data_IF_231350524669
#
_entry.id   IF_231350524669
#
_cell.length_a   1.000
_cell.length_b   1.000
_cell.length_c   1.000
_cell.angle_alpha   90.00
_cell.angle_beta   90.00
_cell.angle_gamma   90.00
#
_symmetry.space_group_name_H-M   'P 1'
#
loop_
_entity.id
_entity.type
_entity.pdbx_description
1 polymer ?
#
# COMPACT_ATOMS: atom_id res chain seq x y z
N UNK A 1 10.61 -16.35 2.53
CA UNK A 1 10.98 -15.06 2.08
C UNK A 1 10.04 -15.33 0.62
N UNK A 2 9.29 -14.71 -0.34
CA UNK A 2 8.68 -14.51 -1.21
C UNK A 2 8.86 -13.47 -1.72
N UNK A 3 9.51 -13.49 -2.97
CA UNK A 3 9.36 -11.74 -3.59
C UNK A 3 8.99 -12.34 -5.21
N UNK A 4 8.51 -11.02 -5.39
CA UNK A 4 8.42 -10.43 -6.91
C UNK A 4 9.31 -11.58 -7.47
N UNK A 5 8.80 -12.19 -9.03
CA UNK A 5 10.02 -12.46 -9.61
C UNK A 5 10.53 -11.96 -10.87
N UNK A 6 9.37 -11.28 -11.08
CA UNK A 6 9.69 -10.36 -12.19
C UNK A 6 8.94 -9.05 -12.02
N UNK A 7 9.62 -7.87 -12.10
CA UNK A 7 9.32 -6.22 -11.86
C UNK A 7 9.54 -5.78 -13.07
N UNK A 8 8.46 -4.94 -14.07
CA UNK A 8 8.01 -4.31 -14.81
C UNK A 8 7.78 -2.83 -14.55
N UNK A 9 8.36 -1.45 -14.99
CA UNK A 9 8.11 -0.59 -14.53
C UNK A 9 8.17 0.55 -15.32
N UNK A 10 7.28 0.67 -16.53
CA UNK A 10 7.87 1.99 -17.63
C UNK A 10 6.70 1.86 -18.44
N UNK A 11 7.04 3.21 -19.00
CA UNK A 11 5.65 3.34 -20.64
C UNK A 11 5.76 1.92 -21.37
N UNK A 12 4.53 1.40 -21.59
CA UNK A 12 4.05 0.36 -22.49
C UNK A 12 4.22 -0.77 -21.66
N UNK A 13 4.51 -0.87 -20.36
CA UNK A 13 4.19 -2.47 -19.55
C UNK A 13 3.65 -3.26 -20.01
N UNK A 14 2.41 -3.03 -19.92
CA UNK A 14 1.46 -3.89 -20.40
C UNK A 14 1.39 -4.60 -21.33
N UNK A 15 2.22 -4.40 -22.65
CA UNK A 15 2.77 -5.43 -23.59
C UNK A 15 3.27 -6.65 -23.28
N UNK A 16 3.80 -6.63 -22.00
CA UNK A 16 5.27 -7.64 -21.11
C UNK A 16 4.30 -8.48 -20.74
N UNK A 17 2.86 -8.51 -20.34
CA UNK A 17 1.89 -9.39 -19.82
C UNK A 17 2.09 -11.13 -20.45
N UNK A 18 1.56 -10.97 -21.55
CA UNK A 18 1.45 -12.28 -22.04
C UNK A 18 2.88 -13.02 -22.28
N UNK A 19 4.06 -12.47 -22.82
CA UNK A 19 5.30 -12.54 -22.86
C UNK A 19 6.02 -13.20 -21.29
N UNK A 20 5.77 -12.34 -20.04
CA UNK A 20 6.04 -12.88 -18.69
C UNK A 20 5.20 -13.88 -18.49
N UNK A 21 4.09 -14.27 -18.67
CA UNK A 21 2.85 -15.19 -17.94
C UNK A 21 3.79 -17.04 -18.97
N UNK A 22 4.11 -16.61 -20.07
CA UNK A 22 4.81 -17.77 -21.10
C UNK A 22 6.49 -17.61 -20.47
N UNK A 23 7.21 -16.63 -19.97
CA UNK A 23 8.73 -16.90 -19.75
C UNK A 23 8.52 -17.54 -17.82
N UNK A 24 7.37 -17.38 -17.29
CA UNK A 24 6.76 -17.80 -16.25
C UNK A 24 6.24 -19.30 -15.88
N UNK A 25 5.89 -20.02 -16.92
CA UNK A 25 5.40 -21.17 -17.63
C UNK A 25 4.24 -21.28 -16.90
N UNK A 26 3.72 -20.32 -16.58
CA UNK A 26 1.75 -20.20 -16.68
C UNK A 26 1.05 -21.10 -17.25
N UNK A 27 0.21 -21.75 -17.31
CA UNK A 27 -0.40 -22.73 -17.58
C UNK A 27 -1.81 -22.69 -17.93
N UNK A 28 -3.16 -22.24 -18.80
CA UNK A 28 -4.55 -22.90 -18.34
C UNK A 28 -5.05 -21.46 -19.03
N UNK A 29 -6.15 -20.85 -17.96
CA UNK A 29 -6.35 -19.87 -17.94
C UNK A 29 -6.47 -18.50 -17.33
N UNK A 30 -6.42 -17.49 -17.05
CA UNK A 30 -6.78 -16.22 -16.65
C UNK A 30 -7.63 -15.94 -15.84
N UNK A 31 -7.91 -15.15 -14.91
CA UNK A 31 -8.66 -14.39 -14.70
C UNK A 31 -8.52 -12.94 -14.10
N UNK A 32 -8.91 -12.20 -14.82
CA UNK A 32 -8.89 -10.87 -14.93
C UNK A 32 -9.80 -10.00 -13.66
N UNK A 33 -8.99 -9.57 -12.71
CA UNK A 33 -9.99 -8.85 -11.52
C UNK A 33 -9.67 -7.67 -12.03
N UNK A 34 -10.59 -6.54 -11.92
CA UNK A 34 -10.96 -4.69 -12.51
C UNK A 34 -11.59 -4.65 -12.15
N UNK A 35 -11.88 -3.07 -12.19
CA UNK A 35 -12.72 -2.21 -12.25
C UNK A 35 -13.25 -1.95 -13.13
N UNK A 36 -14.78 -1.36 -13.04
CA UNK A 36 -15.69 -1.10 -14.88
C UNK A 36 -15.12 0.17 -15.27
N UNK A 37 -14.20 1.01 -14.88
CA UNK A 37 -13.39 2.07 -16.15
C UNK A 37 -12.08 1.62 -15.53
N UNK A 38 -11.33 0.69 -14.86
CA UNK A 38 -9.89 0.50 -15.31
C UNK A 38 -9.79 -0.78 -16.42
N UNK A 39 -10.83 -1.61 -16.61
CA UNK A 39 -11.31 -2.37 -17.51
C UNK A 39 -10.57 -1.66 -19.55
N UNK A 40 -11.36 -0.58 -19.29
CA UNK A 40 -11.44 0.33 -20.46
C UNK A 40 -9.49 0.61 -20.40
N UNK A 41 -9.07 0.77 -19.45
CA UNK A 41 -7.78 2.08 -19.28
C UNK A 41 -6.82 1.07 -19.35
N UNK A 42 -7.02 -0.23 -19.18
CA UNK A 42 -5.73 -1.30 -18.77
C UNK A 42 -5.94 -2.87 -19.01
N UNK A 43 -7.57 -2.98 -18.71
CA UNK A 43 -7.84 -4.88 -18.69
C UNK A 43 -7.71 -5.40 -20.16
N UNK A 44 -8.01 -4.57 -21.04
CA UNK A 44 -8.40 -4.67 -22.56
C UNK A 44 -7.56 -5.24 -23.30
N UNK A 45 -6.20 -4.05 -22.83
CA UNK A 45 -4.87 -4.44 -23.05
C UNK A 45 -4.12 -5.42 -22.58
N UNK A 46 -4.49 -5.85 -21.49
CA UNK A 46 -3.78 -6.95 -20.93
C UNK A 46 -4.28 -8.20 -21.37
N UNK A 47 -5.70 -8.29 -21.55
CA UNK A 47 -6.57 -9.82 -22.19
C UNK A 47 -5.88 -9.78 -23.74
N UNK A 48 -5.60 -8.38 -24.17
CA UNK A 48 -4.51 -8.60 -25.68
C UNK A 48 -3.24 -9.27 -25.73
N UNK A 49 -2.66 -8.95 -25.04
CA UNK A 49 -1.40 -8.79 -24.36
C UNK A 49 -1.58 -10.79 -23.90
N UNK A 50 -2.26 -11.00 -23.53
CA UNK A 50 -2.48 -12.75 -22.96
C UNK A 50 -2.53 -13.32 -24.41
N UNK A 51 -3.70 -13.10 -25.08
CA UNK A 51 -4.53 -13.29 -26.30
C UNK A 51 -3.53 -13.87 -26.98
N UNK A 52 -2.45 -13.03 -27.55
CA UNK A 52 -1.47 -12.74 -28.33
C UNK A 52 -0.14 -13.87 -27.74
N UNK A 53 -0.64 -14.47 -26.85
CA UNK A 53 0.30 -15.05 -26.42
C UNK A 53 0.21 -16.71 -26.08
N UNK A 54 -1.14 -17.40 -26.51
CA UNK A 54 -1.82 -18.39 -26.33
C UNK A 54 -2.59 -18.43 -24.96
N UNK A 55 -2.88 -17.58 -24.39
CA UNK A 55 -3.84 -17.46 -22.53
C UNK A 55 -5.34 -16.97 -23.17
N UNK A 56 -6.22 -17.67 -22.60
CA UNK A 56 -7.63 -17.35 -22.57
C UNK A 56 -7.56 -16.12 -21.15
N UNK A 57 -8.31 -15.37 -21.51
CA UNK A 57 -8.63 -14.50 -20.23
C UNK A 57 -10.42 -14.30 -19.71
N UNK A 58 -10.73 -14.78 -18.82
CA UNK A 58 -12.26 -14.03 -18.45
C UNK A 58 -11.81 -12.61 -17.49
N UNK A 59 -13.32 -11.91 -17.70
CA UNK A 59 -13.27 -10.82 -16.46
C UNK A 59 -13.96 -11.02 -15.46
N UNK A 60 -13.67 -10.73 -14.10
CA UNK A 60 -14.88 -9.82 -12.92
C UNK A 60 -14.28 -8.22 -12.79
N UNK A 61 -15.49 -7.61 -12.94
CA UNK A 61 -15.79 -6.49 -12.43
C UNK A 61 -16.03 -6.45 -10.86
N UNK A 62 -15.49 -5.24 -10.47
CA UNK A 62 -15.11 -5.57 -8.99
C UNK A 62 -15.49 -3.85 -8.76
N UNK A 63 -16.29 -3.46 -7.53
CA UNK A 63 -16.82 -2.22 -7.40
C UNK A 63 -16.38 -1.45 -5.49
N UNK A 64 -15.99 -2.01 -5.00
CA UNK A 64 -15.51 -2.24 -3.61
C UNK A 64 -14.54 -3.63 -2.95
N UNK A 65 -13.85 -3.29 -2.21
CA UNK A 65 -13.13 -4.29 -1.45
C UNK A 65 -13.15 -4.86 -0.59
N UNK A 66 -14.29 -5.27 -0.80
CA UNK A 66 -15.33 -6.33 0.44
C UNK A 66 -14.94 -7.77 0.75
N UNK A 67 -15.18 -8.43 1.43
CA UNK A 67 -14.91 -10.18 1.35
C UNK A 67 -15.68 -10.73 0.43
N UNK A 68 -17.13 -9.99 0.34
CA UNK A 68 -18.21 -10.65 -1.12
C UNK A 68 -17.68 -10.70 -2.08
N UNK A 69 -16.52 -9.37 -2.57
CA UNK A 69 -16.31 -9.52 -3.75
C UNK A 69 -14.57 -10.17 -3.83
N UNK A 70 -14.22 -10.39 -2.78
CA UNK A 70 -13.53 -11.29 -2.83
C UNK A 70 -13.67 -13.15 -2.93
N UNK A 71 -15.14 -13.43 -2.59
CA UNK A 71 -15.76 -14.63 -2.71
C UNK A 71 -16.34 -14.78 -4.03
N UNK A 72 -16.65 -13.60 -4.38
CA UNK A 72 -16.93 -13.69 -6.24
C UNK A 72 -15.79 -13.98 -6.47
N UNK A 73 -14.70 -13.68 -6.86
CA UNK A 73 -13.66 -13.77 -7.29
C UNK A 73 -13.38 -15.13 -6.88
N UNK A 74 -13.41 -16.13 -6.46
CA UNK A 74 -13.12 -17.12 -5.99
C UNK A 74 -13.97 -18.23 -6.84
N UNK A 75 -15.22 -17.77 -6.51
CA UNK A 75 -16.43 -18.52 -7.34
C UNK A 75 -16.21 -17.77 -9.01
N UNK A 76 -15.65 -17.22 -9.68
CA UNK A 76 -15.27 -16.89 -11.05
C UNK A 76 -14.11 -17.60 -11.38
N UNK A 77 -13.21 -17.44 -10.54
CA UNK A 77 -11.70 -18.28 -10.80
C UNK A 77 -12.00 -20.10 -11.02
N UNK A 78 -13.11 -20.74 -10.08
CA UNK A 78 -13.59 -21.98 -10.35
C UNK A 78 -14.13 -22.24 -11.80
N UNK A 79 -15.47 -21.38 -11.59
CA UNK A 79 -16.25 -21.47 -12.96
C UNK A 79 -15.76 -21.52 -14.02
N UNK A 80 -14.26 -20.73 -14.42
CA UNK A 80 -13.90 -20.63 -15.47
C UNK A 80 -12.61 -21.57 -15.72
N UNK A 81 -12.35 -22.13 -14.32
CA UNK A 81 -11.18 -22.58 -14.07
C UNK A 81 -9.81 -22.01 -14.69
N UNK A 82 -9.81 -21.02 -14.04
CA UNK A 82 -8.85 -19.94 -13.70
C UNK A 82 -7.31 -20.34 -13.16
N UNK A 83 -6.31 -20.81 -13.54
CA UNK A 83 -5.38 -21.28 -13.32
C UNK A 83 -4.32 -20.33 -12.17
N UNK A 84 -4.92 -19.11 -12.62
CA UNK A 84 -3.55 -17.96 -12.27
C UNK A 84 -4.91 -16.58 -12.18
N UNK A 85 -4.76 -15.79 -11.30
CA UNK A 85 -4.98 -13.95 -11.37
C UNK A 85 -4.31 -13.71 -11.79
N UNK A 86 -5.21 -11.98 -12.21
CA UNK A 86 -4.59 -10.74 -12.26
C UNK A 86 -5.79 -9.92 -11.85
N UNK A 87 -4.88 -9.10 -11.21
CA UNK A 87 -5.10 -7.39 -10.23
C UNK A 87 -4.67 -6.68 -11.54
N UNK A 88 -6.12 -6.18 -12.43
CA UNK A 88 -5.43 -4.97 -13.18
C UNK A 88 -6.26 -3.92 -12.78
N UNK A 89 -5.43 -2.60 -11.99
CA UNK A 89 -6.69 -1.55 -11.81
C UNK A 89 -5.99 -0.78 -10.22
N UNK A 90 -6.46 -0.15 -9.99
CA UNK A 90 -6.23 0.85 -8.28
C UNK A 90 -5.73 -0.91 -7.09
N UNK A 91 -5.64 -0.36 -6.21
CA UNK A 91 -5.75 -1.06 -4.74
C UNK A 91 -6.72 -1.97 -4.62
N UNK A 92 -7.54 -1.78 -4.37
CA UNK A 92 -9.10 -2.45 -5.11
C UNK A 92 -9.25 -3.79 -5.28
N UNK A 93 -8.92 -3.77 -6.58
CA UNK A 93 -8.97 -4.79 -7.73
C UNK A 93 -8.01 -5.40 -7.75
N UNK A 94 -6.60 -4.90 -7.32
CA UNK A 94 -5.65 -5.81 -6.61
C UNK A 94 -5.78 -6.52 -5.40
N UNK A 95 -6.34 -5.81 -4.31
CA UNK A 95 -6.02 -6.22 -3.06
C UNK A 95 -7.19 -7.73 -2.96
N UNK A 96 -8.32 -7.51 -4.08
CA UNK A 96 -9.29 -8.72 -3.94
C UNK A 96 -8.75 -9.82 -4.94
N UNK A 97 -7.68 -9.67 -5.90
CA UNK A 97 -7.51 -10.47 -6.68
C UNK A 97 -6.38 -11.45 -5.46
N UNK A 98 -5.59 -10.62 -5.13
CA UNK A 98 -4.41 -10.91 -4.35
C UNK A 98 -4.90 -11.73 -3.04
N UNK A 99 -5.86 -11.68 -2.83
CA UNK A 99 -6.95 -12.35 -1.62
C UNK A 99 -7.46 -13.62 -1.91
N UNK A 100 -8.22 -13.26 -2.97
CA UNK A 100 -8.38 -14.64 -3.50
C UNK A 100 -8.09 -15.55 -4.16
N UNK A 101 -6.72 -15.19 -4.92
CA UNK A 101 -5.48 -16.73 -5.27
C UNK A 101 -4.97 -16.75 -4.73
N UNK A 102 -4.88 -16.09 -3.25
CA UNK A 102 -3.61 -16.79 -1.81
C UNK A 102 -4.32 -17.59 -1.17
N UNK A 103 -6.10 -17.58 -1.19
CA UNK A 103 -7.02 -18.48 -0.44
C UNK A 103 -7.22 -19.38 -1.64
N UNK A 104 -6.74 -19.56 -2.97
CA UNK A 104 -6.65 -20.28 -3.43
C UNK A 104 -5.52 -21.58 -4.03
N UNK A 105 -4.89 -21.16 -3.72
CA UNK A 105 -3.26 -21.41 -3.67
C UNK A 105 -3.07 -21.15 -4.93
N UNK A 106 -3.54 -19.90 -5.42
CA UNK A 106 -3.19 -19.52 -7.18
C UNK A 106 -2.23 -18.63 -7.44
N UNK A 107 -1.30 -18.57 -8.60
CA UNK A 107 -0.65 -17.55 -9.12
C UNK A 107 -0.73 -16.12 -8.96
N UNK A 108 -0.60 -15.22 -8.53
CA UNK A 108 -0.75 -13.67 -8.96
C UNK A 108 -0.24 -12.98 -9.50
N UNK A 109 -0.73 -12.19 -10.58
CA UNK A 109 -0.14 -11.02 -11.33
C UNK A 109 -0.68 -9.42 -10.85
N UNK A 110 0.32 -9.09 -10.37
CA UNK A 110 -0.17 -7.49 -9.76
C UNK A 110 -0.12 -6.49 -11.42
N UNK A 111 -1.36 -5.65 -11.50
CA UNK A 111 -0.95 -4.88 -12.37
C UNK A 111 -1.35 -3.44 -12.16
N UNK A 112 -1.24 -2.48 -11.48
CA UNK A 112 -1.02 -1.59 -11.31
C UNK A 112 -1.65 -0.18 -12.04
N UNK A 113 -2.94 0.24 -11.98
CA UNK A 113 -3.24 1.67 -12.60
C UNK A 113 -2.49 3.01 -11.82
N UNK A 114 -2.67 2.54 -10.53
CA UNK A 114 -2.38 3.85 -9.80
C UNK A 114 -1.40 3.47 -8.65
N UNK A 115 -0.84 4.03 -8.25
CA UNK A 115 0.50 3.84 -7.28
C UNK A 115 0.04 4.86 -5.53
N UNK A 116 -0.84 4.29 -5.00
CA UNK A 116 -1.71 4.82 -4.27
C UNK A 116 -1.07 4.40 -2.66
N UNK A 117 -0.36 3.21 -1.85
CA UNK A 117 -0.02 2.22 -1.56
C UNK A 117 0.45 1.14 -1.85
N UNK A 118 1.60 0.84 -1.17
CA UNK A 118 2.78 -0.52 -1.18
C UNK A 118 2.10 -2.03 -1.55
N UNK A 119 0.52 -1.95 -1.50
CA UNK A 119 0.01 -3.06 -1.67
C UNK A 119 0.05 -3.49 -3.05
N UNK A 120 0.42 -2.25 -3.75
CA UNK A 120 0.60 -3.09 -5.35
C UNK A 120 1.25 -4.69 -5.39
N UNK A 121 2.45 -4.53 -4.57
CA UNK A 121 3.55 -5.44 -4.58
C UNK A 121 3.38 -6.11 -3.02
N UNK A 122 3.09 -5.98 -1.87
CA UNK A 122 3.29 -6.76 -0.80
C UNK A 122 2.23 -8.16 -0.93
N UNK A 123 2.33 -8.62 0.36
CA UNK A 123 1.41 -10.02 0.75
C UNK A 123 0.67 -9.58 1.88
N UNK A 124 0.51 -8.36 1.62
CA UNK A 124 -0.98 -7.78 2.50
C UNK A 124 -2.61 -7.22 1.28
N UNK A 125 -3.74 -7.70 1.91
CA UNK A 125 -4.79 -7.18 1.42
C UNK A 125 -5.48 -6.22 2.01
N UNK A 126 -5.78 -5.33 1.86
CA UNK A 126 -7.07 -4.44 2.70
C UNK A 126 -8.40 -4.82 2.18
N UNK A 127 -9.30 -5.62 3.09
CA UNK A 127 -10.00 -5.54 2.74
C UNK A 127 -11.09 -5.23 3.45
N UNK A 128 -12.28 -4.56 3.47
CA UNK A 128 -13.70 -4.17 3.81
C UNK A 128 -14.58 -5.39 4.90
N UNK A 129 -14.62 -5.97 6.06
CA UNK A 129 -15.12 -6.83 6.99
C UNK A 129 -16.13 -5.94 7.89
N UNK A 130 -17.70 -6.43 7.94
CA UNK A 130 -18.07 -5.89 8.95
C UNK A 130 -18.05 -4.36 9.19
N UNK A 131 -17.66 -3.49 7.56
CA UNK A 131 -17.91 -2.33 7.63
C UNK A 131 -16.53 -1.70 7.66
N UNK A 132 -15.57 -2.21 8.00
CA UNK A 132 -14.31 -1.87 8.73
C UNK A 132 -12.86 -2.42 7.49
N UNK A 133 -11.95 -1.53 7.38
CA UNK A 133 -11.13 -2.01 6.29
C UNK A 133 -10.62 -2.96 7.34
N UNK A 134 -9.89 -4.67 7.17
CA UNK A 134 -9.21 -5.01 7.61
C UNK A 134 -7.76 -5.23 6.52
N UNK A 135 -6.66 -5.37 7.31
CA UNK A 135 -5.44 -6.04 6.23
C UNK A 135 -5.34 -7.32 6.60
N UNK A 136 -5.41 -7.96 5.73
CA UNK A 136 -5.76 -9.34 5.31
C UNK A 136 -4.26 -9.91 5.23
N UNK A 137 -3.55 -11.31 5.85
CA UNK A 137 -2.51 -11.49 4.94
C UNK A 137 -2.64 -12.58 4.05
N UNK A 138 -1.61 -12.36 2.78
CA UNK A 138 -1.83 -12.75 1.67
C UNK A 138 -0.48 -13.10 0.87
N UNK A 139 -0.32 -13.76 0.02
CA UNK A 139 1.09 -13.96 -1.02
C UNK A 139 1.25 -12.60 -2.07
N UNK A 140 2.45 -12.61 -1.73
CA UNK A 140 2.79 -11.40 -2.26
C UNK A 140 2.82 -12.00 -4.22
N UNK A 141 2.53 -10.73 -5.28
CA UNK A 141 2.44 -11.23 -6.45
C UNK A 141 3.85 -11.96 -7.00
N UNK A 142 3.49 -13.01 -7.82
CA UNK A 142 4.49 -13.00 -9.02
C UNK A 142 5.27 -12.45 -9.48
N UNK A 143 4.86 -11.40 -9.84
CA UNK A 143 4.83 -10.37 -11.11
C UNK A 143 4.48 -9.22 -10.58
N UNK A 144 4.85 -7.93 -10.86
CA UNK A 144 4.21 -6.43 -10.64
C UNK A 144 4.51 -6.32 -12.08
N UNK A 145 3.68 -5.56 -13.29
CA UNK A 145 3.74 -4.84 -14.33
C UNK A 145 3.22 -3.78 -14.21
N UNK A 146 3.96 -2.22 -13.68
CA UNK A 146 3.20 -1.07 -13.65
C UNK A 146 3.89 -0.54 -14.87
N UNK A 147 2.85 -0.50 -15.95
CA UNK A 147 2.59 0.86 -16.93
C UNK A 147 2.80 2.13 -16.30
N UNK A 148 3.81 2.86 -16.01
CA UNK A 148 4.16 4.55 -15.81
C UNK A 148 3.52 5.24 -16.29
N UNK A 149 2.83 5.26 -17.85
CA UNK A 149 1.90 6.09 -18.74
C UNK A 149 0.74 5.99 -18.31
N UNK A 150 0.54 4.96 -17.45
CA UNK A 150 -1.25 4.64 -17.34
C UNK A 150 -1.40 5.32 -15.95
N UNK A 151 -0.01 5.17 -15.64
CA UNK A 151 -0.10 5.69 -13.75
C UNK A 151 -0.35 6.96 -14.24
N UNK A 152 0.72 7.08 -14.75
CA UNK A 152 0.62 8.93 -14.62
C UNK A 152 -0.73 9.86 -15.12
N UNK A 153 -1.17 9.23 -15.90
CA UNK A 153 -2.47 9.23 -15.93
C UNK A 153 -3.90 9.79 -14.96
N UNK A 154 -3.44 8.64 -13.68
CA UNK A 154 -3.91 8.45 -12.50
C UNK A 154 -4.52 9.74 -11.96
N UNK A 155 -5.50 10.03 -10.94
CA UNK A 155 -5.24 11.26 -10.30
C UNK A 155 -4.04 11.51 -9.49
N UNK A 156 -3.30 12.46 -9.56
CA UNK A 156 -2.05 13.02 -8.70
C UNK A 156 -2.23 12.84 -7.31
N UNK A 157 -3.24 13.20 -6.64
CA UNK A 157 -3.41 12.62 -5.10
C UNK A 157 -3.19 11.29 -5.01
N UNK A 158 -3.26 9.71 -5.80
CA UNK A 158 -3.26 8.57 -5.71
C UNK A 158 -1.26 8.59 -5.76
N UNK A 159 -0.81 9.22 -6.28
CA UNK A 159 0.86 9.12 -6.59
C UNK A 159 1.25 10.21 -5.28
N UNK A 160 0.37 11.45 -4.81
CA UNK A 160 0.88 11.62 -3.67
C UNK A 160 0.53 11.07 -2.26
N UNK A 161 -0.71 10.17 -2.35
CA UNK A 161 -0.78 9.17 -1.15
C UNK A 161 0.40 8.10 -0.84
N UNK A 162 0.69 7.57 -1.97
CA UNK A 162 1.50 6.37 -2.00
C UNK A 162 2.61 7.16 -1.64
N UNK A 163 3.38 8.31 -1.81
CA UNK A 163 4.46 9.01 -1.51
C UNK A 163 4.14 9.12 0.19
N UNK A 164 3.16 9.50 0.97
CA UNK A 164 2.84 9.33 1.79
C UNK A 164 3.07 8.17 3.24
N UNK A 165 2.36 7.10 2.27
CA UNK A 165 2.95 5.43 2.84
C UNK A 165 4.32 5.05 2.33
N UNK A 166 4.82 5.63 1.96
CA UNK A 166 6.62 5.49 1.35
C UNK A 166 7.05 5.98 2.89
N UNK A 167 6.97 7.04 2.76
CA UNK A 167 7.64 8.08 3.77
C UNK A 167 7.68 7.76 5.31
N UNK A 168 6.34 6.66 5.77
CA UNK A 168 6.07 6.15 6.76
C UNK A 168 7.11 5.06 7.00
N UNK A 169 7.72 4.69 6.18
CA UNK A 169 8.54 3.50 6.61
C UNK A 169 9.76 4.16 7.40
N UNK A 170 9.96 5.67 7.28
CA UNK A 170 10.79 5.81 8.95
C UNK A 170 10.43 5.62 10.28
N UNK A 171 9.35 6.10 10.21
CA UNK A 171 8.61 5.78 11.84
C UNK A 171 8.46 4.17 12.05
N UNK A 172 8.04 3.33 11.13
CA UNK A 172 8.09 1.85 11.29
C UNK A 172 9.47 1.29 11.57
N UNK A 173 10.45 1.91 10.86
CA UNK A 173 12.05 1.08 11.08
C UNK A 173 12.55 1.94 12.59
N UNK A 174 12.07 3.19 12.81
CA UNK A 174 12.10 3.34 14.42
C UNK A 174 11.31 2.42 15.37
N UNK A 175 10.14 2.54 15.30
CA UNK A 175 9.42 1.03 16.24
C UNK A 175 9.69 0.22 16.17
N UNK A 176 10.17 -0.64 14.91
CA UNK A 176 10.90 -1.81 15.10
C UNK A 176 12.37 -2.16 15.97
N UNK A 177 13.19 -1.53 15.56
CA UNK A 177 14.17 -1.23 16.23
C UNK A 177 14.04 -0.68 17.57
N UNK A 178 12.97 -0.37 17.93
CA UNK A 178 12.79 -0.17 19.67
C UNK A 178 12.02 -1.44 20.30
N UNK A 179 11.04 -1.91 19.53
CA UNK A 179 10.69 -3.20 19.74
C UNK A 179 11.81 -4.54 19.83
N UNK A 180 12.79 -4.38 19.01
CA UNK A 180 14.04 -4.45 19.22
C UNK A 180 15.02 -5.21 20.44
N UNK A 181 15.30 -3.52 20.77
CA UNK A 181 15.45 -3.28 21.92
C UNK A 181 14.53 -3.75 23.29
N UNK A 182 13.86 -3.65 23.20
CA UNK A 182 12.82 -3.68 24.46
C UNK A 182 12.21 -4.57 24.40
N UNK A 183 11.60 -5.44 23.63
CA UNK A 183 10.85 -6.63 23.43
C UNK A 183 11.51 -7.90 22.59
N UNK A 184 12.97 -7.50 22.75
CA UNK A 184 13.54 -8.84 21.91
C UNK A 184 13.09 -9.47 20.93
N UNK A 185 12.69 -8.31 19.86
CA UNK A 185 11.74 -9.07 18.52
C UNK A 185 13.03 -9.43 17.56
N UNK A 186 12.99 -10.10 16.46
CA UNK A 186 13.35 -10.33 15.28
C UNK A 186 13.45 -9.12 14.56
N UNK A 187 14.64 -8.57 13.99
CA UNK A 187 15.27 -7.63 13.27
C UNK A 187 15.91 -7.76 12.00
N UNK A 188 15.53 -7.45 11.06
CA UNK A 188 16.81 -7.98 9.48
C UNK A 188 16.94 -6.95 9.18
N UNK A 189 18.23 -6.30 9.40
CA UNK A 189 19.36 -5.56 9.35
C UNK A 189 19.12 -4.99 7.43
N UNK A 190 19.06 -6.16 5.95
CA UNK A 190 18.50 -5.85 5.36
C UNK A 190 17.29 -5.29 4.80
N UNK A 191 16.17 -5.81 5.67
CA UNK A 191 15.12 -5.06 5.58
C UNK A 191 15.28 -3.51 5.85
N UNK A 192 15.68 -3.35 6.84
CA UNK A 192 15.88 -1.64 7.91
C UNK A 192 16.51 -1.15 6.56
N UNK A 193 17.64 -1.53 6.05
CA UNK A 193 18.38 -0.87 5.12
C UNK A 193 17.81 -0.67 3.87
N UNK A 194 16.84 -1.29 2.93
CA UNK A 194 16.14 -0.81 2.55
C UNK A 194 14.56 -0.26 2.63
N UNK A 195 14.30 -0.49 3.40
CA UNK A 195 12.98 0.40 3.99
C UNK A 195 13.57 1.89 4.24
N UNK A 196 14.60 2.10 4.63
CA UNK A 196 15.26 3.47 5.37
C UNK A 196 15.75 4.43 3.57
N UNK A 197 16.35 3.44 2.86
CA UNK A 197 16.72 4.09 1.64
C UNK A 197 15.82 4.24 0.90
N UNK A 198 14.39 3.55 0.75
CA UNK A 198 13.45 3.77 0.21
C UNK A 198 12.55 4.88 0.71
N UNK A 199 12.77 5.05 2.05
CA UNK A 199 11.82 6.71 2.38
C UNK A 199 13.04 7.51 2.24
N UNK A 200 14.01 7.64 2.60
CA UNK A 200 15.06 8.66 2.43
C UNK A 200 14.58 9.51 0.67
N UNK A 201 14.66 8.01 -0.25
CA UNK A 201 14.99 8.85 -1.79
C UNK A 201 13.31 9.65 -1.38
N UNK A 202 12.62 9.10 -1.40
CA UNK A 202 11.23 10.01 -1.43
C UNK A 202 11.43 11.14 -0.66
N UNK A 203 11.87 11.26 0.54
CA UNK A 203 12.26 12.97 1.06
C UNK A 203 12.99 13.64 0.49
N UNK A 204 13.72 13.26 0.23
CA UNK A 204 15.24 13.98 -0.70
C UNK A 204 14.68 14.40 -2.12
N UNK A 205 14.31 13.77 -2.94
CA UNK A 205 12.87 13.96 -3.81
C UNK A 205 11.90 14.84 -3.97
N UNK A 206 11.94 14.95 -3.17
CA UNK A 206 9.96 15.49 -2.36
C UNK A 206 9.91 16.84 -3.72
N UNK A 207 10.81 17.36 -3.73
CA UNK A 207 10.66 18.70 -5.11
C UNK A 207 10.12 18.38 -6.24
N UNK A 208 10.77 17.10 -6.73
CA UNK A 208 11.33 16.15 -8.42
C UNK A 208 9.47 15.62 -8.66
N UNK A 209 8.88 15.44 -7.25
CA UNK A 209 7.67 14.62 -7.37
C UNK A 209 6.58 16.01 -7.97
N UNK A 210 6.16 15.64 -9.25
CA UNK A 210 5.34 16.56 -9.79
C UNK A 210 4.29 15.79 -10.58
N UNK A 211 3.27 16.17 -10.59
CA UNK A 211 2.00 15.94 -11.40
C UNK A 211 2.33 15.98 -12.89
N UNK A 212 2.04 14.60 -13.63
CA UNK A 212 2.50 14.37 -15.39
C UNK A 212 3.49 14.17 -15.65
N UNK A 213 4.39 13.71 -14.60
CA UNK A 213 5.90 13.76 -14.77
C UNK A 213 5.81 12.40 -14.55
N UNK A 214 6.38 10.83 -15.83
CA UNK A 214 6.93 9.83 -15.91
C UNK A 214 7.70 9.06 -14.64
N UNK A 215 8.96 10.57 -14.85
CA UNK A 215 9.76 10.50 -13.58
C UNK A 215 9.50 10.45 -12.28
N UNK A 216 8.26 10.94 -11.74
CA UNK A 216 8.03 11.34 -10.81
C UNK A 216 7.16 9.82 -10.36
N UNK A 217 6.27 9.19 -11.45
CA UNK A 217 5.84 7.68 -11.28
C UNK A 217 6.70 6.70 -10.78
N UNK A 218 7.63 7.06 -12.07
CA UNK A 218 8.97 5.68 -12.05
C UNK A 218 9.45 5.88 -10.70
N UNK A 219 9.88 6.68 -10.16
CA UNK A 219 10.43 6.92 -8.84
C UNK A 219 9.53 6.35 -7.82
N UNK A 220 7.96 7.06 -7.37
CA UNK A 220 7.49 6.59 -6.62
C UNK A 220 6.36 4.97 -6.81
N UNK A 221 6.96 4.16 -7.92
CA UNK A 221 6.03 3.04 -7.92
C UNK A 221 7.56 1.92 -7.95
N UNK A 222 8.38 2.38 -8.35
CA UNK A 222 10.05 1.49 -8.09
C UNK A 222 10.27 1.38 -6.32
N UNK A 223 9.81 2.88 -5.28
CA UNK A 223 9.83 2.98 -3.86
C UNK A 223 8.68 1.81 -3.22
N UNK A 224 7.20 1.83 -3.81
CA UNK A 224 6.26 1.05 -3.12
C UNK A 224 6.36 -0.30 -3.56
N UNK A 225 7.29 -0.93 -4.60
CA UNK A 225 7.81 -1.78 -4.39
C UNK A 225 9.14 -2.77 -4.07
N UNK A 226 9.85 -1.85 -3.54
CA UNK A 226 11.32 -1.49 -2.45
C UNK A 226 10.68 -1.93 -1.20
N UNK A 227 9.18 -0.99 -1.05
CA UNK A 227 9.17 -1.32 0.22
C UNK A 227 8.35 -2.62 0.72
N UNK A 228 7.67 -3.09 -0.37
CA UNK A 228 7.26 -4.76 -0.44
C UNK A 228 7.97 -5.64 -0.37
N UNK A 229 9.06 -5.56 -1.18
CA UNK A 229 10.50 -6.34 -0.62
C UNK A 229 11.00 -6.39 0.71
N UNK A 230 11.17 -5.19 1.35
CA UNK A 230 11.56 -4.91 2.30
C UNK A 230 10.69 -6.05 3.19
N UNK A 231 9.41 -5.68 3.56
CA UNK A 231 8.41 -6.76 3.81
C UNK A 231 8.56 -8.02 3.99
N UNK A 232 9.11 -8.81 2.56
CA UNK A 232 8.80 -10.06 2.21
C UNK A 232 10.16 -10.63 2.76
N UNK A 233 11.25 -9.60 2.73
CA UNK A 233 12.78 -10.23 3.49
C UNK A 233 12.26 -10.32 4.85
N UNK A 234 11.32 -9.43 5.77
CA UNK A 234 11.44 -9.06 7.08
C UNK A 234 10.53 -10.20 7.51
N UNK A 235 9.64 -11.14 6.44
CA UNK A 235 8.84 -12.20 6.73
C UNK A 235 7.59 -11.14 7.57
N UNK A 236 7.38 -10.04 7.25
CA UNK A 236 6.36 -9.01 8.56
C UNK A 236 6.21 -7.70 7.64
N UNK A 237 5.07 -6.72 8.20
CA UNK A 237 4.99 -5.68 8.04
C UNK A 237 5.61 -4.75 8.47
N UNK A 238 6.36 -4.90 9.86
CA UNK A 238 7.74 -4.33 10.54
C UNK A 238 8.41 -3.21 9.66
N UNK A 239 8.82 -3.24 8.82
CA UNK A 239 9.91 -2.66 8.13
C UNK A 239 9.14 -1.22 7.34
N UNK A 240 7.70 -1.31 6.75
CA UNK A 240 6.80 -0.75 6.47
C UNK A 240 5.79 -0.19 7.18
N UNK A 241 5.05 -0.69 8.55
CA UNK A 241 4.27 -0.68 9.18
C UNK A 241 4.64 -0.74 10.44
N UNK A 242 4.78 0.60 11.29
CA UNK A 242 4.63 0.82 12.84
C UNK A 242 3.40 1.31 13.42
N UNK A 243 3.73 2.39 14.11
CA UNK A 243 2.61 3.29 14.81
C UNK A 243 1.82 3.77 14.24
N UNK A 244 2.62 4.95 12.96
CA UNK A 244 2.14 5.60 11.66
C UNK A 244 0.66 4.74 11.17
N UNK A 245 0.94 3.59 10.71
CA UNK A 245 0.10 2.66 10.25
C UNK A 245 -1.05 2.08 11.09
N UNK A 246 -0.58 2.12 12.82
CA UNK A 246 -1.56 1.68 13.49
C UNK A 246 -2.37 3.37 13.93
N UNK A 247 -2.39 4.00 13.53
CA UNK A 247 -3.14 5.01 13.85
C UNK A 247 -3.38 5.47 12.42
N UNK A 248 -3.38 5.31 11.59
CA UNK A 248 -4.44 5.10 9.89
C UNK A 248 -5.00 4.02 10.16
N UNK A 249 -4.65 2.97 10.40
CA UNK A 249 -5.93 1.70 10.65
C UNK A 249 -6.96 1.91 11.84
N UNK A 250 -6.75 2.92 13.01
CA UNK A 250 -7.80 3.55 14.10
C UNK A 250 -8.65 4.62 13.14
N UNK A 251 -7.95 5.31 12.60
CA UNK A 251 -8.62 6.21 11.76
C UNK A 251 -9.98 5.58 10.40
N UNK A 252 -9.51 4.47 9.74
CA UNK A 252 -9.71 3.38 9.31
C UNK A 252 -11.36 3.02 10.01
N UNK A 253 -11.23 2.70 11.38
CA UNK A 253 -12.28 2.33 12.23
C UNK A 253 -13.13 3.76 13.01
N UNK A 254 -12.33 4.82 12.79
CA UNK A 254 -13.44 5.54 13.84
C UNK A 254 -14.04 6.67 12.89
N UNK A 255 -13.23 7.13 11.97
CA UNK A 255 -13.48 8.00 11.22
C UNK A 255 -14.96 7.84 10.22
N UNK A 256 -16.05 8.97 9.97
CA UNK A 256 -17.18 8.61 9.12
C UNK A 256 -16.57 8.21 7.75
N UNK A 257 -15.64 8.66 7.42
CA UNK A 257 -15.16 8.97 5.82
C UNK A 257 -13.79 8.97 5.96
N UNK A 258 -13.44 7.59 6.22
CA UNK A 258 -11.58 7.63 6.01
C UNK A 258 -11.09 8.31 4.63
N UNK A 259 -9.53 9.34 4.73
CA UNK A 259 -8.88 9.32 4.23
C UNK A 259 -8.57 8.20 2.91
N UNK A 260 -7.31 8.32 1.77
CA UNK A 260 -6.57 8.01 1.66
C UNK A 260 -6.12 6.95 2.26
N UNK A 261 -5.10 5.53 2.59
CA UNK A 261 -4.55 4.66 3.52
C UNK A 261 -2.78 5.46 3.83
N UNK A 262 -2.36 6.11 2.41
CA UNK A 262 -1.47 6.77 2.32
C UNK A 262 -1.16 8.28 3.19
N UNK A 263 -1.97 8.70 2.66
CA UNK A 263 -2.63 9.61 3.62
C UNK A 263 -2.70 9.88 4.89
N UNK A 264 -3.35 8.83 5.53
CA UNK A 264 -3.44 8.72 6.59
C UNK A 264 -2.52 8.12 7.34
N UNK A 265 -1.67 7.32 6.48
CA UNK A 265 0.27 6.54 7.51
C UNK A 265 1.50 8.38 7.06
N UNK A 266 0.62 8.78 5.91
CA UNK A 266 1.66 10.26 6.13
C UNK A 266 1.36 11.01 7.37
N UNK A 267 0.43 11.68 7.40
CA UNK A 267 0.03 12.59 9.08
C UNK A 267 0.04 11.66 9.76
N UNK A 268 -0.01 10.31 9.91
CA UNK A 268 0.44 9.31 11.45
C UNK A 268 2.20 9.63 11.43
N UNK A 269 3.18 9.44 10.17
CA UNK A 269 4.60 9.51 10.31
C UNK A 269 5.20 11.20 10.80
N UNK A 270 3.95 12.28 10.44
CA UNK A 270 4.20 13.14 11.29
C UNK A 270 4.35 13.20 12.98
N UNK A 271 3.29 12.96 13.39
CA UNK A 271 3.43 12.56 14.49
C UNK A 271 4.31 11.79 15.79
N UNK A 272 4.49 10.56 14.60
CA UNK A 272 5.09 9.59 15.30
C UNK A 272 6.66 9.78 15.44
N UNK A 273 7.01 10.64 14.26
CA UNK A 273 8.54 11.11 14.24
C UNK A 273 8.57 12.05 15.38
N UNK A 274 7.47 12.78 15.81
CA UNK A 274 7.69 13.72 16.78
C UNK A 274 7.84 13.08 18.22
N UNK A 275 7.09 11.86 18.24
CA UNK A 275 7.10 11.08 19.42
C UNK A 275 8.80 10.17 19.81
N UNK A 276 9.55 10.19 19.08
CA UNK A 276 10.66 9.92 18.47
C UNK A 276 11.56 10.49 18.66
N UNK A 277 11.58 11.52 18.85
CA UNK A 277 12.48 13.00 18.93
C UNK A 277 13.35 13.37 17.86
N UNK A 278 12.10 12.76 16.62
CA UNK A 278 13.37 13.08 15.21
C UNK A 278 12.56 14.63 14.53
N UNK A 279 13.15 14.57 13.53
CA UNK A 279 12.91 15.65 11.91
C UNK A 279 11.30 15.39 11.68
N UNK A 280 10.38 15.92 12.44
CA UNK A 280 9.07 15.54 11.86
C UNK A 280 8.69 17.22 11.02
N UNK A 281 9.36 17.72 11.09
CA UNK A 281 9.02 19.07 10.14
C UNK A 281 9.68 18.88 8.91
N UNK A 282 10.78 18.24 8.49
CA UNK A 282 11.09 17.86 7.44
C UNK A 282 10.33 17.14 6.65
N UNK A 283 9.30 15.76 7.64
CA UNK A 283 8.76 14.30 7.17
C UNK A 283 7.66 16.01 6.92
N UNK A 284 6.82 16.59 7.27
CA UNK A 284 5.47 17.60 7.08
C UNK A 284 5.94 18.41 5.72
N UNK A 285 6.94 19.13 5.89
CA UNK A 285 7.60 20.21 4.45
C UNK A 285 7.54 19.00 3.37
N UNK A 286 8.05 17.42 3.35
CA UNK A 286 8.30 16.97 1.90
C UNK A 286 6.72 16.67 1.78
N UNK A 287 5.98 16.32 2.36
CA UNK A 287 4.50 15.82 2.36
C UNK A 287 3.84 17.07 1.62
N UNK A 288 3.80 18.31 2.24
CA UNK A 288 3.58 19.48 1.71
C UNK A 288 3.91 19.60 0.12
N UNK A 289 5.28 19.63 0.32
CA UNK A 289 6.19 20.07 -1.13
C UNK A 289 5.71 18.64 -2.48
N UNK A 290 5.15 17.80 -2.13
CA UNK A 290 4.74 16.77 -3.26
C UNK A 290 3.02 16.74 -2.76
N UNK A 291 2.49 17.41 -2.37
CA UNK A 291 0.80 17.68 -2.55
C UNK A 291 -0.11 16.34 -1.55
N UNK A 292 0.93 15.85 -0.45
CA UNK A 292 0.20 15.27 0.04
C UNK A 292 -0.12 16.04 1.17
N UNK A 293 -1.63 15.41 2.07
CA UNK A 293 -2.12 15.47 3.23
C UNK A 293 -0.99 16.07 4.17
N UNK A 294 -0.92 17.00 5.16
CA UNK A 294 -0.24 16.74 6.79
C UNK A 294 -1.13 17.46 7.69
N UNK A 295 -2.11 17.39 7.27
CA UNK A 295 -3.59 18.28 8.52
C UNK A 295 -4.43 17.00 8.58
N UNK A 296 -5.39 17.34 9.52
CA UNK A 296 -6.62 16.76 9.72
C UNK A 296 -7.75 17.23 8.93
N UNK A 297 -7.94 18.81 8.53
CA UNK A 297 -8.98 19.12 7.69
C UNK A 297 -8.34 18.95 6.40
N UNK A 298 -7.19 18.84 5.64
CA UNK A 298 -6.30 18.18 4.44
C UNK A 298 -6.63 16.19 4.43
N UNK A 299 -7.00 16.03 5.52
CA UNK A 299 -7.74 14.75 5.04
C UNK A 299 -9.48 14.89 5.11
N UNK A 300 -9.49 15.76 5.43
CA UNK A 300 -11.16 15.91 5.76
C UNK A 300 -11.39 15.48 7.12
N UNK A 301 -10.92 14.69 7.88
CA UNK A 301 -11.31 14.41 9.06
C UNK A 301 -11.42 15.47 10.58
N UNK A 302 -12.19 15.51 11.49
CA UNK A 302 -12.52 16.26 12.76
C UNK A 302 -11.18 15.63 13.22
N UNK A 303 -11.08 16.85 14.35
CA UNK A 303 -9.28 17.05 15.08
C UNK A 303 -9.53 16.10 16.13
N UNK A 304 -11.00 15.51 16.66
CA UNK A 304 -11.85 14.72 17.39
C UNK A 304 -11.29 13.33 17.23
N UNK A 305 -11.05 12.67 16.03
CA UNK A 305 -10.62 11.37 15.36
C UNK A 305 -9.19 11.83 15.53
N UNK A 306 -9.00 12.61 14.78
CA UNK A 306 -7.14 12.55 14.97
C UNK A 306 -6.43 12.25 16.79
N UNK A 307 -6.69 12.69 17.56
CA UNK A 307 -6.80 12.65 19.08
C UNK A 307 -7.38 11.30 19.70
N UNK A 308 -8.04 11.04 19.34
CA UNK A 308 -8.99 9.71 19.85
C UNK A 308 -7.90 8.41 18.83
N UNK A 309 -8.00 9.05 17.54
CA UNK A 309 -6.99 7.76 17.04
C UNK A 309 -5.26 7.77 17.84
N UNK A 310 -4.94 8.95 18.06
CA UNK A 310 -3.51 8.53 18.54
C UNK A 310 -3.66 7.85 20.00
N UNK A 311 -4.85 8.13 20.94
CA UNK A 311 -4.85 7.21 22.04
C UNK A 311 -4.83 5.80 21.67
N UNK A 312 -5.76 5.42 21.47
CA UNK A 312 -6.06 4.25 20.93
C UNK A 312 -5.57 3.28 19.96
N UNK A 313 -4.38 4.23 19.41
CA UNK A 313 -3.87 3.08 18.20
C UNK A 313 -3.06 1.98 18.64
N UNK A 314 -2.74 2.43 19.82
CA UNK A 314 -1.89 1.03 20.69
C UNK A 314 -2.58 -0.25 19.93
N UNK A 315 -3.74 -0.32 20.93
CA UNK A 315 -4.47 -1.41 20.82
C UNK A 315 -5.16 -1.81 19.14
N UNK A 316 -4.35 -1.45 17.94
CA UNK A 316 -4.12 -2.08 17.00
C UNK A 316 -3.28 -2.77 16.81
N UNK A 317 -3.19 -4.18 16.56
CA UNK A 317 -1.99 -5.00 16.52
C UNK A 317 -1.49 -5.08 17.72
N UNK A 318 -1.99 -5.13 19.11
CA UNK A 318 -1.32 -5.16 20.50
C UNK A 318 -0.10 -5.68 20.66
N UNK A 319 -0.08 -6.85 19.64
CA UNK A 319 1.27 -8.02 19.71
C UNK A 319 2.30 -6.84 19.31
N UNK A 320 2.38 -6.35 18.56
CA UNK A 320 3.34 -5.22 18.22
C UNK A 320 4.11 -3.97 18.67
N UNK A 321 4.81 -3.81 19.14
CA UNK A 321 5.50 -3.22 20.36
C UNK A 321 5.59 -2.10 19.46
N UNK A 322 5.51 -0.59 19.66
CA UNK A 322 5.95 0.60 18.69
C UNK A 322 5.67 1.83 20.35
N UNK A 323 6.41 2.86 19.88
CA UNK A 323 6.44 4.59 21.02
C UNK A 323 5.08 4.46 21.31
N UNK A 324 4.05 4.06 21.02
CA UNK A 324 2.34 4.56 21.86
C UNK A 324 2.69 4.01 22.38
N UNK A 325 3.75 2.80 22.52
CA UNK A 325 3.36 1.40 24.15
C UNK A 325 2.43 0.73 24.24
N UNK A 326 1.84 0.35 25.56
CA UNK A 326 0.77 -0.32 25.78
C UNK A 326 -0.49 0.01 26.68
N UNK A 327 -0.46 1.14 26.21
CA UNK A 327 -1.52 1.74 27.32
C UNK A 327 -2.13 3.05 26.75
N UNK A 328 -3.45 3.41 27.32
CA UNK A 328 -3.99 5.11 26.15
C UNK A 328 -2.74 5.93 26.66
N UNK A 329 -2.48 6.66 25.39
CA UNK A 329 -1.88 8.12 25.32
C UNK A 329 -2.89 8.96 26.58
N UNK A 330 -2.40 9.92 27.47
CA UNK A 330 -3.43 11.04 28.32
C UNK A 330 -3.65 12.10 26.83
N UNK A 331 -5.15 11.84 27.14
CA UNK A 331 -5.76 12.95 26.26
C UNK A 331 -4.95 14.14 26.06
N UNK A 332 -5.12 15.09 26.75
CA UNK A 332 -3.50 16.09 26.69
C UNK A 332 -2.58 16.04 26.03
N UNK A 333 -1.68 14.63 26.06
CA UNK A 333 -0.64 14.30 25.67
C UNK A 333 -1.13 14.35 24.29
N UNK A 334 -1.83 13.42 23.91
CA UNK A 334 -2.45 13.51 22.42
C UNK A 334 -3.26 14.75 21.58
N UNK A 335 -3.67 15.50 22.45
CA UNK A 335 -4.03 17.18 22.16
C UNK A 335 -2.78 17.73 21.92
N UNK A 336 -1.81 17.51 22.70
CA UNK A 336 -0.12 18.56 22.56
C UNK A 336 0.37 17.50 21.46
N UNK A 337 0.98 16.46 21.32
CA UNK A 337 1.55 16.24 20.04
C UNK A 337 0.70 16.43 18.79
N UNK A 338 -0.18 16.42 18.58
CA UNK A 338 -1.44 16.89 17.31
C UNK A 338 -1.52 18.28 16.75
N UNK A 339 -1.37 19.68 18.16
CA UNK A 339 -0.85 20.73 18.14
C UNK A 339 0.07 21.35 17.79
N UNK A 340 1.14 20.44 18.69
CA UNK A 340 2.54 20.61 18.17
C UNK A 340 2.90 20.55 16.95
N UNK A 341 2.68 19.33 16.30
CA UNK A 341 2.94 18.93 14.86
C UNK A 341 2.14 19.41 13.80
N UNK A 342 1.22 20.28 14.30
CA UNK A 342 0.17 21.07 13.37
C UNK A 342 -0.25 20.27 12.30
N UNK A 343 -0.98 18.97 12.89
CA UNK A 343 -1.99 18.12 12.37
C UNK A 343 -3.32 18.60 12.26
N UNK A 344 -3.32 19.28 13.68
CA UNK A 344 -4.79 20.02 14.14
C UNK A 344 -4.21 21.44 14.62
N UNK A 345 -5.67 22.41 14.62
CA UNK A 345 -5.71 23.46 14.87
C UNK A 345 -5.31 23.51 17.07
#
# INVERSE_FOLDING_TARGET
MQLPRNVIAGPGALESVGPICRSMRLKGRALIVTGRNTKGIAGDAVAESLSKNGYDADFLIVESATMENVEKAKRAARDTNAEFLLGVGGGKAIDIAKLASSQLDMYFISVPTAASHDGIASSRASIIQGGKSVSNQAEAPLCVIADTGIIMKSPYRLLAAGCGDIISNYTAVLDWRLAARLRNVYISEYSVALSEMTARMVLDYAHDIKPGLEESVRLVVKALISSSVAMSIAGSSAPASGSEHKFAHMLDQIAPKPALHGEQCGVGTIMMMYLHGGDWQRIRDALKTIGAPTTAKDLGIEDKYIVEALIKAHTIRPERYTILGDKDLPHEAAVNIARTTKVIE
#
